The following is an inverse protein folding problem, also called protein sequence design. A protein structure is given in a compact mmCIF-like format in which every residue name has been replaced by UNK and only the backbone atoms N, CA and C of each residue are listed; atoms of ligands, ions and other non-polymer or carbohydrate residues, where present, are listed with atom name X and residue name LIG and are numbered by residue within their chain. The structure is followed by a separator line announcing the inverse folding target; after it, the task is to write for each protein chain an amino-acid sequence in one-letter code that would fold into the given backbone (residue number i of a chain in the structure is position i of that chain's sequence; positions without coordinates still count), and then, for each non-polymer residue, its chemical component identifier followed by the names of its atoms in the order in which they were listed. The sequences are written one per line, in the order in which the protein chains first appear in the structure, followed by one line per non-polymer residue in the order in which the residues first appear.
data_IF_365874401721
#
_entry.id   IF_365874401721
#
_cell.length_a   1.000
_cell.length_b   1.000
_cell.length_c   1.000
_cell.angle_alpha   90.00
_cell.angle_beta   90.00
_cell.angle_gamma   90.00
#
_symmetry.space_group_name_H-M   'P 1'
#
loop_
_entity.id
_entity.type
_entity.pdbx_description
1 polymer ?
#
# COMPACT_ATOMS: atom_id res chain seq x y z
N UNK A 1 -10.15 -8.78 -18.24
CA UNK A 1 -11.08 -9.38 -16.79
C UNK A 1 -11.99 -9.13 -16.80
N UNK A 2 -13.11 -10.28 -16.42
CA UNK A 2 -14.92 -10.34 -16.49
C UNK A 2 -14.61 -9.64 -15.28
N UNK A 3 -15.23 -8.92 -14.39
CA UNK A 3 -16.01 -8.48 -13.12
C UNK A 3 -16.42 -9.50 -12.63
N UNK A 4 -17.33 -10.84 -13.19
CA UNK A 4 -17.66 -11.88 -12.88
C UNK A 4 -17.26 -12.76 -12.08
N UNK A 5 -15.88 -12.95 -12.60
CA UNK A 5 -15.17 -14.06 -12.21
C UNK A 5 -15.01 -14.14 -10.66
N UNK A 6 -15.02 -15.58 -9.85
CA UNK A 6 -14.96 -15.24 -8.56
C UNK A 6 -13.47 -15.42 -8.19
N UNK A 7 -12.66 -15.51 -8.81
CA UNK A 7 -11.19 -15.79 -8.64
C UNK A 7 -10.62 -13.66 -8.93
N UNK A 8 -11.37 -12.98 -9.37
CA UNK A 8 -11.09 -11.09 -9.36
C UNK A 8 -11.81 -10.61 -8.10
N UNK A 9 -10.73 -9.73 -7.54
CA UNK A 9 -11.10 -9.22 -7.10
C UNK A 9 -11.35 -7.36 -7.13
N UNK A 10 -11.97 -6.68 -7.00
CA UNK A 10 -12.31 -5.50 -7.50
C UNK A 10 -12.59 -4.16 -6.10
N UNK A 11 -11.39 -3.58 -6.43
CA UNK A 11 -10.90 -2.59 -5.90
C UNK A 11 -11.23 -1.11 -6.36
N UNK A 12 -12.18 -0.16 -5.46
CA UNK A 12 -12.38 1.25 -6.40
C UNK A 12 -12.41 2.03 -5.50
N UNK A 13 -11.12 3.18 -5.66
CA UNK A 13 -10.91 4.16 -4.44
C UNK A 13 -10.89 5.19 -5.09
N UNK A 14 -11.06 6.30 -4.16
CA UNK A 14 -11.16 8.01 -5.23
C UNK A 14 -10.51 9.03 -3.95
N UNK A 15 -10.32 10.00 -4.26
CA UNK A 15 -9.67 10.91 -3.14
C UNK A 15 -10.06 12.18 -3.83
N UNK A 16 -11.79 12.36 -3.20
CA UNK A 16 -11.98 13.79 -3.80
C UNK A 16 -12.09 15.09 -3.56
N UNK A 17 -11.06 15.17 -2.73
CA UNK A 17 -10.08 16.44 -2.58
C UNK A 17 -9.28 16.82 -3.93
N UNK A 18 -8.33 15.85 -4.51
CA UNK A 18 -7.32 16.17 -5.61
C UNK A 18 -8.09 15.68 -7.03
N UNK A 19 -9.36 14.75 -6.84
CA UNK A 19 -10.08 14.19 -8.41
C UNK A 19 -9.58 13.01 -8.49
N UNK A 20 -8.32 12.40 -7.70
CA UNK A 20 -7.79 11.09 -8.49
C UNK A 20 -9.21 10.23 -8.08
N UNK A 21 -8.94 8.86 -9.00
CA UNK A 21 -10.06 8.22 -8.71
C UNK A 21 -9.50 6.84 -9.55
N UNK A 22 -9.05 5.88 -8.64
CA UNK A 22 -8.32 4.04 -9.43
C UNK A 22 -9.19 3.08 -9.34
N UNK A 23 -9.20 2.79 -10.12
CA UNK A 23 -9.98 1.01 -10.14
C UNK A 23 -8.74 0.03 -10.62
N UNK A 24 -8.19 -0.79 -9.11
CA UNK A 24 -7.76 -1.85 -9.68
C UNK A 24 -8.51 -3.32 -9.26
N UNK A 25 -8.00 -4.04 -10.46
CA UNK A 25 -8.56 -5.34 -10.66
C UNK A 25 -7.25 -6.41 -10.33
N UNK A 26 -7.51 -7.39 -8.94
CA UNK A 26 -6.54 -8.09 -9.36
C UNK A 26 -6.90 -9.72 -9.49
N UNK A 27 -6.23 -10.77 -9.88
CA UNK A 27 -6.77 -11.65 -10.22
C UNK A 27 -5.89 -12.81 -9.25
N UNK A 28 -6.57 -13.84 -8.40
CA UNK A 28 -5.83 -14.96 -7.58
C UNK A 28 -6.44 -16.17 -7.87
N UNK A 29 -5.12 -17.03 -8.24
CA UNK A 29 -4.70 -18.06 -7.92
C UNK A 29 -5.56 -18.97 -6.79
N UNK A 30 -6.00 -19.92 -6.58
CA UNK A 30 -7.20 -20.54 -5.45
C UNK A 30 -5.88 -21.68 -4.95
N UNK A 31 -5.55 -21.72 -5.55
CA UNK A 31 -4.23 -23.20 -4.97
C UNK A 31 -2.95 -22.32 -4.19
N UNK A 32 -2.69 -21.03 -4.80
CA UNK A 32 -1.38 -20.83 -4.33
C UNK A 32 -1.56 -19.19 -3.61
N UNK A 33 -2.85 -18.66 -3.34
CA UNK A 33 -3.21 -17.47 -2.97
C UNK A 33 -2.20 -16.32 -3.43
N UNK A 34 -2.03 -16.68 -4.58
CA UNK A 34 -0.89 -15.46 -5.18
C UNK A 34 -1.27 -15.03 -6.28
N UNK A 35 -1.35 -13.62 -6.63
CA UNK A 35 -1.93 -12.62 -7.47
C UNK A 35 -0.80 -13.06 -8.60
N UNK A 36 -1.62 -13.75 -9.74
CA UNK A 36 -1.37 -13.98 -11.57
C UNK A 36 -1.18 -12.91 -12.05
N UNK A 37 -2.66 -12.11 -12.32
CA UNK A 37 -2.74 -10.62 -13.25
C UNK A 37 -3.36 -9.80 -12.28
N UNK A 38 -2.68 -8.07 -12.86
CA UNK A 38 -3.38 -7.37 -11.95
C UNK A 38 -3.15 -6.33 -13.33
N UNK A 39 -4.86 -5.61 -13.12
CA UNK A 39 -5.25 -4.47 -13.93
C UNK A 39 -5.44 -3.35 -12.92
N UNK A 40 -5.12 -1.95 -13.78
CA UNK A 40 -5.49 -0.55 -12.38
C UNK A 40 -6.55 -0.03 -14.11
N UNK A 41 -7.11 0.86 -13.53
CA UNK A 41 -7.37 1.84 -14.62
C UNK A 41 -7.43 2.86 -13.70
N UNK A 42 -6.85 4.51 -14.04
CA UNK A 42 -6.77 5.21 -12.63
C UNK A 42 -6.75 6.44 -13.96
N UNK A 43 -7.27 7.47 -12.54
CA UNK A 43 -7.72 8.81 -13.32
C UNK A 43 -6.91 9.50 -12.35
N UNK A 44 -6.17 10.54 -12.66
CA UNK A 44 -5.72 11.16 -11.94
C UNK A 44 -4.55 12.05 -12.28
N UNK A 45 -3.32 13.08 -11.43
CA UNK A 45 -2.00 13.24 -12.03
C UNK A 45 -1.39 12.45 -12.14
N UNK A 46 -0.10 12.79 -13.05
CA UNK A 46 1.38 11.32 -13.34
C UNK A 46 1.64 10.94 -12.26
N UNK A 47 1.44 11.77 -11.16
CA UNK A 47 1.78 10.86 -9.86
C UNK A 47 1.10 9.79 -9.42
N UNK A 48 0.07 10.07 -9.83
CA UNK A 48 -0.72 8.84 -9.22
C UNK A 48 -0.65 7.66 -10.10
N UNK A 49 -0.52 8.27 -11.55
CA UNK A 49 -0.61 7.45 -12.83
C UNK A 49 0.73 5.93 -12.12
N UNK A 50 2.14 7.04 -12.12
CA UNK A 50 3.23 6.22 -11.90
C UNK A 50 3.09 5.35 -10.21
N UNK A 51 2.55 5.60 -9.67
CA UNK A 51 2.31 4.88 -7.78
C UNK A 51 1.16 3.67 -8.42
N UNK A 52 0.05 3.85 -8.88
CA UNK A 52 -0.61 3.24 -9.31
C UNK A 52 0.47 1.77 -10.74
N UNK A 53 1.29 2.53 -11.42
CA UNK A 53 1.82 0.97 -12.02
C UNK A 53 3.32 0.46 -11.34
N UNK A 54 3.98 1.31 -10.73
CA UNK A 54 4.88 0.35 -9.54
C UNK A 54 4.29 -0.38 -8.64
N UNK A 55 3.07 0.01 -7.68
CA UNK A 55 1.96 -0.83 -7.42
C UNK A 55 1.83 -2.45 -8.34
N UNK A 56 1.19 -2.03 -9.38
CA UNK A 56 0.88 -3.11 -10.27
C UNK A 56 1.96 -4.53 -10.76
N UNK A 57 3.16 -3.96 -10.27
CA UNK A 57 4.29 -4.93 -11.28
C UNK A 57 5.19 -5.31 -9.50
N UNK A 58 4.69 -4.50 -8.57
CA UNK A 58 5.23 -4.94 -7.15
C UNK A 58 4.13 -6.34 -6.56
N UNK A 59 3.04 -5.99 -6.51
CA UNK A 59 1.97 -7.01 -6.76
C UNK A 59 1.74 -8.01 -7.45
N UNK A 60 2.37 -8.36 -8.54
CA UNK A 60 2.32 -9.14 -9.29
C UNK A 60 3.37 -10.40 -8.95
N UNK A 61 2.67 -11.92 -8.47
CA UNK A 61 3.15 -12.65 -8.02
C UNK A 61 3.63 -12.71 -6.72
N UNK A 62 3.20 -12.05 -6.00
CA UNK A 62 3.06 -11.27 -4.49
C UNK A 62 2.02 -12.55 -3.85
N UNK A 63 2.17 -13.29 -2.51
CA UNK A 63 0.70 -13.80 -2.12
C UNK A 63 -0.26 -12.26 -1.73
N UNK A 64 -1.47 -12.94 -1.31
CA UNK A 64 -2.58 -11.52 -0.89
C UNK A 64 -2.00 -11.44 0.66
N UNK A 65 -1.28 -11.76 1.13
CA UNK A 65 -0.85 -11.54 2.73
C UNK A 65 0.04 -10.64 2.80
N UNK A 66 0.95 -10.55 1.60
CA UNK A 66 2.27 -10.05 1.52
C UNK A 66 1.45 -8.91 0.79
N UNK A 67 0.77 -8.68 -0.27
CA UNK A 67 -0.21 -7.82 -1.04
C UNK A 67 -0.64 -6.92 0.06
N UNK A 68 -1.41 -7.29 1.44
CA UNK A 68 -1.81 -6.76 2.40
C UNK A 68 -1.04 -5.88 3.14
N UNK A 69 0.27 -6.21 2.99
CA UNK A 69 1.38 -5.25 4.20
C UNK A 69 2.28 -4.43 3.16
N UNK A 70 2.08 -3.73 2.14
CA UNK A 70 2.91 -3.07 1.41
C UNK A 70 2.00 -1.83 2.24
N UNK A 71 2.99 -0.62 2.39
CA UNK A 71 2.89 0.46 2.77
C UNK A 71 3.13 1.86 1.86
N UNK A 72 2.66 2.68 2.03
CA UNK A 72 2.61 4.06 1.40
C UNK A 72 4.33 4.65 1.48
N UNK A 73 4.84 4.18 2.38
CA UNK A 73 6.13 4.80 2.44
C UNK A 73 6.90 3.74 1.90
N UNK A 74 6.76 2.61 1.25
CA UNK A 74 7.56 2.32 0.87
C UNK A 74 7.48 2.77 -0.81
N UNK A 75 6.42 2.67 -1.57
CA UNK A 75 5.82 3.35 -2.26
C UNK A 75 6.39 4.70 -2.59
N UNK A 76 6.29 5.94 -1.78
CA UNK A 76 6.79 6.69 -1.93
C UNK A 76 8.37 7.35 -2.07
N UNK A 77 8.98 6.48 -1.64
CA UNK A 77 10.37 6.06 -1.40
C UNK A 77 10.90 5.69 -2.57
N UNK A 78 9.96 4.81 -2.81
CA UNK A 78 10.88 4.13 -4.61
C UNK A 78 10.88 5.14 -5.32
N UNK A 79 9.57 6.59 -5.67
CA UNK A 79 8.69 7.40 -6.79
C UNK A 79 9.90 8.46 -6.03
N UNK A 80 10.36 8.22 -5.11
CA UNK A 80 10.97 9.98 -4.74
C UNK A 80 10.18 11.16 -4.44
N UNK A 81 8.80 10.71 -3.35
CA UNK A 81 7.61 11.71 -4.07
C UNK A 81 8.18 12.77 -3.02
N UNK A 82 7.67 13.85 -3.20
CA UNK A 82 7.98 15.04 -2.13
C UNK A 82 6.95 14.57 -1.30
N UNK A 83 6.87 15.43 -0.24
CA UNK A 83 6.06 15.17 1.25
C UNK A 83 4.33 15.82 0.61
N UNK A 84 4.26 16.62 0.37
CA UNK A 84 3.13 17.47 -0.73
C UNK A 84 2.28 16.33 -1.13
N UNK A 85 3.24 15.04 -2.04
CA UNK A 85 2.38 14.57 -2.83
C UNK A 85 1.97 12.92 -2.64
N UNK A 86 2.49 13.11 -1.05
CA UNK A 86 2.41 11.58 -0.46
C UNK A 86 0.67 10.92 -0.32
N UNK A 87 -0.30 11.76 -1.00
CA UNK A 87 -1.79 10.94 -1.06
C UNK A 87 -1.63 10.08 -2.49
N UNK A 88 -1.15 10.46 -3.59
CA UNK A 88 -0.73 9.50 -4.41
C UNK A 88 -0.45 8.27 -4.07
N UNK A 89 0.43 8.02 -3.17
CA UNK A 89 0.76 6.38 -2.20
C UNK A 89 -0.14 6.00 -1.60
N UNK A 90 -1.42 6.87 -0.72
CA UNK A 90 -1.82 6.29 -0.18
C UNK A 90 -3.30 5.79 -0.60
N UNK A 91 -3.26 6.49 -2.04
CA UNK A 91 -4.37 5.77 -3.09
C UNK A 91 -4.18 4.80 -2.99
N UNK A 92 -2.96 4.43 -3.63
CA UNK A 92 -2.51 3.05 -4.36
C UNK A 92 -2.79 1.80 -3.01
N UNK A 93 -2.31 2.13 -1.99
CA UNK A 93 -2.11 1.20 -0.82
C UNK A 93 -3.94 0.93 -0.17
N UNK A 94 -4.57 2.08 -0.31
CA UNK A 94 -6.30 1.92 -0.33
C UNK A 94 -6.70 1.00 -1.18
N UNK A 95 -6.50 0.93 -2.76
CA UNK A 95 -6.81 0.79 -3.70
C UNK A 95 -6.52 -1.21 -3.60
N UNK A 96 -4.92 -1.64 -3.17
CA UNK A 96 -5.32 -2.98 -3.08
C UNK A 96 -5.58 -3.61 -1.86
N UNK A 97 -6.12 -2.70 -0.40
CA UNK A 97 -6.80 -3.28 0.72
C UNK A 97 -7.87 -4.09 0.43
N UNK A 98 -9.05 -2.61 -0.63
CA UNK A 98 -10.08 -2.83 -1.02
C UNK A 98 -10.00 -3.81 -2.43
N UNK A 99 -9.33 -3.94 -3.19
CA UNK A 99 -9.38 -5.22 -4.04
C UNK A 99 -9.14 -6.81 -3.26
N UNK A 100 -8.29 -6.77 -2.09
CA UNK A 100 -8.30 -7.86 -1.51
C UNK A 100 -9.39 -8.14 -0.72
N UNK A 101 -9.90 -7.12 0.17
CA UNK A 101 -11.29 -7.42 0.94
C UNK A 101 -12.19 -7.89 0.05
N UNK A 102 -12.45 -7.52 -1.21
CA UNK A 102 -13.18 -7.98 -2.63
C UNK A 102 -13.47 -9.45 -2.37
N UNK A 103 -12.33 -9.43 -3.01
CA UNK A 103 -12.20 -10.73 -3.26
C UNK A 103 -12.81 -12.16 -1.79
N UNK A 104 -11.80 -11.72 -0.64
CA UNK A 104 -12.52 -12.33 0.79
C UNK A 104 -13.83 -12.34 0.58
N UNK A 105 -14.73 -11.18 0.48
CA UNK A 105 -15.82 -11.42 0.31
C UNK A 105 -16.17 -12.13 -0.56
N UNK A 106 -15.59 -12.34 -1.63
CA UNK A 106 -16.89 -13.64 -2.74
C UNK A 106 -16.15 -15.04 -2.25
N UNK A 107 -15.01 -14.82 -1.81
CA UNK A 107 -14.39 -16.74 -1.53
C UNK A 107 -14.36 -16.90 0.16
N UNK A 108 -15.26 -16.53 0.95
CA UNK A 108 -15.21 -16.68 2.43
C UNK A 108 -14.45 -18.21 3.04
N UNK A 109 -13.87 -18.92 1.84
CA UNK A 109 -13.21 -19.99 2.15
C UNK A 109 -11.80 -19.81 2.43
N UNK A 110 -11.12 -18.47 1.44
CA UNK A 110 -10.11 -18.05 1.71
C UNK A 110 -9.80 -17.43 3.30
N UNK A 111 -9.06 -17.96 4.06
CA UNK A 111 -8.43 -17.77 5.78
C UNK A 111 -9.04 -16.17 5.90
N UNK A 112 -10.09 -16.02 6.36
CA UNK A 112 -10.18 -14.84 6.96
C UNK A 112 -8.76 -14.39 7.84
N UNK A 113 -7.65 -13.92 7.50
CA UNK A 113 -6.87 -12.60 8.24
C UNK A 113 -7.94 -11.73 8.87
N UNK A 114 -7.45 -11.73 10.09
CA UNK A 114 -8.22 -10.93 11.26
C UNK A 114 -7.39 -9.44 10.95
N UNK A 115 -7.84 -8.69 9.87
CA UNK A 115 -7.70 -7.19 9.37
C UNK A 115 -8.25 -6.35 10.46
N UNK A 116 -9.20 -6.92 11.41
CA UNK A 116 -9.48 -6.06 12.29
C UNK A 116 -9.09 -5.66 13.91
N UNK A 117 -7.76 -6.05 13.66
CA UNK A 117 -6.34 -6.18 14.49
C UNK A 117 -6.14 -4.53 14.94
N UNK A 118 -6.92 -3.28 14.70
CA UNK A 118 -6.06 -2.52 14.38
C UNK A 118 -6.73 -1.52 16.00
N UNK A 119 -7.42 -2.74 16.87
CA UNK A 119 -7.53 -2.06 18.16
C UNK A 119 -6.86 -2.93 19.41
N UNK A 120 -6.12 -3.28 19.40
CA UNK A 120 -4.80 -3.90 20.10
C UNK A 120 -3.43 -3.30 20.80
N UNK A 121 -3.30 -2.40 21.58
CA UNK A 121 -2.36 -1.30 22.07
C UNK A 121 -1.14 -1.22 21.55
N UNK A 122 -1.58 -0.41 21.58
CA UNK A 122 0.21 0.58 21.68
C UNK A 122 1.19 -0.34 22.76
N UNK A 123 2.08 -0.52 22.47
CA UNK A 123 2.88 -1.27 23.21
C UNK A 123 3.99 0.37 23.20
N UNK A 124 4.03 1.01 24.33
CA UNK A 124 4.54 2.17 24.96
C UNK A 124 6.27 1.54 25.25
N UNK A 125 7.19 1.78 24.63
CA UNK A 125 8.97 1.84 25.08
C UNK A 125 9.14 2.48 23.93
N UNK A 126 10.29 3.47 23.86
CA UNK A 126 10.59 4.68 24.74
C UNK A 126 10.89 5.31 23.81
N UNK A 127 10.87 6.94 24.60
CA UNK A 127 11.59 8.29 23.85
C UNK A 127 12.94 8.19 24.84
N UNK A 128 13.80 8.40 23.96
CA UNK A 128 15.23 8.93 24.18
C UNK A 128 15.08 10.44 23.64
N UNK A 129 14.68 11.21 23.99
CA UNK A 129 14.92 12.44 24.15
C UNK A 129 16.68 12.40 23.66
N UNK A 130 16.96 13.28 22.72
CA UNK A 130 18.89 13.92 23.24
C UNK A 130 18.47 14.95 22.61
N UNK A 131 18.24 16.26 23.20
CA UNK A 131 18.33 17.59 23.21
C UNK A 131 19.02 18.21 24.64
N UNK A 132 20.51 18.33 24.20
CA UNK A 132 20.81 19.63 24.57
C UNK A 132 22.54 19.58 25.19
N UNK A 133 23.33 20.01 23.88
CA UNK A 133 24.40 20.67 24.25
C UNK A 133 25.42 20.90 25.22
N UNK A 134 26.48 20.80 25.53
CA UNK A 134 27.71 21.60 25.78
C UNK A 134 28.90 21.31 25.18
N UNK A 135 29.84 22.69 24.31
CA UNK A 135 30.77 23.35 24.85
C UNK A 135 31.70 22.44 25.24
N UNK A 136 33.06 23.22 24.14
CA UNK A 136 34.37 23.26 24.98
C UNK A 136 35.64 22.51 23.99
N UNK A 137 36.48 23.29 23.43
CA UNK A 137 37.76 22.88 23.75
C UNK A 137 38.76 22.52 22.74
N UNK A 138 39.69 22.77 21.55
CA UNK A 138 40.65 22.98 21.37
C UNK A 138 41.46 21.10 21.05
N UNK A 139 42.06 20.60 20.15
CA UNK A 139 43.11 20.48 19.66
C UNK A 139 43.62 19.89 18.46
N UNK A 140 44.76 20.67 17.61
CA UNK A 140 45.74 19.76 16.59
C UNK A 140 45.83 19.12 15.38
N UNK A 141 46.39 19.65 14.69
CA UNK A 141 46.91 19.03 13.59
C UNK A 141 46.76 19.03 12.16
N UNK A 142 46.54 19.75 11.12
CA UNK A 142 48.04 20.27 10.58
C UNK A 142 48.30 21.25 9.70
#
# INVERSE_FOLDING_TARGET
MSKGDVDVGTGLVGAPACGDVMKLQIRVDKDSNTISDVKFKTFGCGSAIASSSYLTELVRGMTLEEAGKIRNTEIAKELCLPPVKLHCSMLAEDAIKSAISNYYTKNPKSRSTDLSGTASSMSKIDAQKDSTESTATQNTTV
#
